data_IF_483494225310
#
_entry.id   IF_483494225310
#
_cell.length_a   1.000
_cell.length_b   1.000
_cell.length_c   1.000
_cell.angle_alpha   90.00
_cell.angle_beta   90.00
_cell.angle_gamma   90.00
#
_symmetry.space_group_name_H-M   'P 1'
#
loop_
_entity.id
_entity.type
_entity.pdbx_description
1 polymer ?
#
# COMPACT_ATOMS: atom_id res chain seq x y z
N UNK A 1 3.74 17.30 -19.11
CA UNK A 1 4.32 16.06 -19.28
C UNK A 1 4.75 15.29 -17.81
N UNK A 2 5.53 16.12 -16.86
CA UNK A 2 6.42 15.93 -15.63
C UNK A 2 4.93 15.13 -14.45
N UNK A 3 3.44 15.65 -14.49
CA UNK A 3 2.88 15.19 -13.82
C UNK A 3 2.62 13.38 -13.86
N UNK A 4 2.89 13.10 -15.36
CA UNK A 4 2.12 11.85 -15.39
C UNK A 4 3.65 11.19 -15.30
N UNK A 5 4.71 11.26 -14.81
CA UNK A 5 5.96 10.32 -15.09
C UNK A 5 5.97 10.24 -13.68
N UNK A 6 5.10 11.41 -12.48
CA UNK A 6 4.86 10.99 -10.99
C UNK A 6 4.20 9.97 -11.24
N UNK A 7 3.40 9.67 -11.24
CA UNK A 7 2.02 9.01 -11.84
C UNK A 7 2.89 7.52 -11.93
N UNK A 8 3.56 7.38 -12.47
CA UNK A 8 4.08 6.22 -12.76
C UNK A 8 5.48 6.03 -12.03
N UNK A 9 6.26 6.72 -11.82
CA UNK A 9 7.29 6.67 -10.50
C UNK A 9 6.67 5.84 -9.27
N UNK A 10 5.54 6.77 -8.85
CA UNK A 10 4.88 6.37 -7.92
C UNK A 10 4.09 4.59 -7.68
N UNK A 11 3.49 4.36 -8.76
CA UNK A 11 3.05 2.85 -9.55
C UNK A 11 4.23 2.07 -9.44
N UNK A 12 5.51 2.24 -9.79
CA UNK A 12 6.17 1.45 -9.96
C UNK A 12 7.09 1.22 -8.56
N UNK A 13 7.10 2.57 -7.73
CA UNK A 13 7.64 2.21 -6.56
C UNK A 13 6.83 1.29 -5.68
N UNK A 14 5.27 1.44 -6.05
CA UNK A 14 4.17 1.08 -5.46
C UNK A 14 4.55 -0.89 -5.74
N UNK A 15 4.57 -1.26 -6.86
CA UNK A 15 4.17 -2.89 -7.35
C UNK A 15 6.28 -3.10 -7.11
N UNK A 16 7.13 -2.65 -6.97
CA UNK A 16 7.87 -3.14 -6.31
C UNK A 16 8.04 -3.60 -4.62
N UNK A 17 6.88 -3.02 -3.75
CA UNK A 17 7.10 -3.31 -2.55
C UNK A 17 5.57 -3.94 -2.60
N UNK A 18 4.52 -4.05 -3.19
CA UNK A 18 3.47 -5.05 -2.94
C UNK A 18 3.65 -6.44 -2.42
N UNK A 19 4.82 -6.84 -2.50
CA UNK A 19 4.70 -8.05 -1.56
C UNK A 19 4.65 -7.71 -0.08
N UNK A 20 5.39 -6.51 0.31
CA UNK A 20 5.22 -6.15 1.62
C UNK A 20 3.81 -5.60 2.01
N UNK A 21 3.11 -5.12 0.92
CA UNK A 21 2.10 -4.42 1.03
C UNK A 21 0.77 -5.18 0.95
N UNK A 22 0.29 -6.49 0.49
CA UNK A 22 -0.24 -7.75 0.76
C UNK A 22 -1.15 -7.44 1.56
N UNK A 23 -2.49 -6.79 1.54
CA UNK A 23 -3.36 -6.76 2.08
C UNK A 23 -4.03 -5.28 2.46
N UNK A 24 -3.01 -4.38 1.81
CA UNK A 24 -3.72 -2.94 1.80
C UNK A 24 -4.34 -2.65 1.03
N UNK A 25 -5.39 -1.56 0.73
CA UNK A 25 -6.05 -0.44 0.17
C UNK A 25 -5.23 0.68 0.20
N UNK A 26 -4.93 0.92 -1.32
CA UNK A 26 -4.02 2.36 -0.24
C UNK A 26 -4.68 3.51 -1.87
N UNK A 27 -5.00 4.25 -1.30
CA UNK A 27 -5.31 5.61 -2.12
C UNK A 27 -4.45 6.98 -2.19
N UNK A 28 -3.52 6.87 -3.23
CA UNK A 28 -2.48 8.23 -3.21
C UNK A 28 -3.33 9.49 -4.29
N UNK A 29 -3.40 10.87 -2.86
CA UNK A 29 -4.01 12.25 -3.81
C UNK A 29 -2.99 12.89 -3.64
N UNK A 30 -3.08 13.20 -5.04
CA UNK A 30 -1.74 14.30 -5.24
C UNK A 30 -2.29 15.41 -5.00
N UNK A 31 -1.81 16.28 -3.96
CA UNK A 31 -2.63 18.00 -4.02
C UNK A 31 -1.73 18.85 -4.96
N UNK A 32 -2.88 19.77 -4.65
CA UNK A 32 -1.52 20.64 -5.98
C UNK A 32 -0.40 21.24 -5.98
N UNK A 33 0.56 21.34 -6.95
CA UNK A 33 1.82 21.57 -6.21
C UNK A 33 2.92 20.53 -6.19
N UNK A 34 2.21 19.09 -5.91
CA UNK A 34 3.16 17.73 -6.11
C UNK A 34 4.21 17.74 -7.23
N UNK A 35 3.68 18.42 -8.38
CA UNK A 35 4.25 18.41 -9.59
C UNK A 35 5.44 19.58 -9.39
N UNK A 36 5.58 20.10 -8.74
CA UNK A 36 6.13 21.32 -8.38
C UNK A 36 7.94 21.10 -7.82
N UNK A 37 7.12 19.71 -6.38
CA UNK A 37 8.45 19.24 -5.60
C UNK A 37 9.48 18.40 -7.10
N UNK A 38 10.63 18.86 -6.62
CA UNK A 38 11.71 18.02 -7.16
C UNK A 38 11.16 16.17 -7.25
N UNK A 39 11.10 15.67 -8.20
CA UNK A 39 10.92 13.86 -8.75
C UNK A 39 11.55 13.35 -7.72
N UNK A 40 13.17 13.66 -6.98
CA UNK A 40 13.63 12.57 -6.51
C UNK A 40 13.99 12.77 -5.01
N UNK A 41 13.33 14.08 -4.45
CA UNK A 41 12.78 13.99 -3.09
C UNK A 41 11.41 13.03 -2.40
N UNK A 42 10.61 13.11 -3.33
CA UNK A 42 9.56 12.60 -3.75
C UNK A 42 9.66 11.17 -3.74
N UNK A 43 10.34 10.39 -4.39
CA UNK A 43 10.78 9.05 -4.56
C UNK A 43 11.20 8.83 -3.51
N UNK A 44 11.79 9.27 -2.52
CA UNK A 44 12.99 8.64 -1.50
C UNK A 44 12.02 8.94 -0.24
N UNK A 45 10.66 9.74 0.04
CA UNK A 45 9.97 10.24 1.07
C UNK A 45 8.55 8.88 0.91
N UNK A 46 8.68 8.49 -0.78
CA UNK A 46 7.58 7.53 -0.56
C UNK A 46 8.34 5.81 -0.43
N UNK A 47 9.64 6.03 -0.95
CA UNK A 47 10.41 4.55 -0.16
C UNK A 47 10.34 4.87 1.26
N UNK A 48 10.39 5.70 1.72
CA UNK A 48 10.52 5.74 3.82
C UNK A 48 9.13 5.29 4.33
N UNK A 49 8.12 5.79 3.70
CA UNK A 49 6.83 5.27 3.97
C UNK A 49 5.83 4.38 3.54
N UNK A 50 6.40 3.22 2.45
CA UNK A 50 6.38 2.06 2.36
C UNK A 50 7.30 1.26 3.37
N UNK A 51 8.45 1.34 3.28
CA UNK A 51 9.16 0.60 4.82
C UNK A 51 8.35 1.02 5.81
N UNK A 52 7.51 1.82 6.28
CA UNK A 52 6.76 2.20 7.57
C UNK A 52 5.50 1.21 7.58
N UNK A 53 4.98 1.47 6.03
CA UNK A 53 3.30 0.76 6.37
C UNK A 53 3.73 -0.75 6.49
N UNK A 54 4.74 -1.48 5.45
CA UNK A 54 5.04 -2.77 5.65
C UNK A 54 5.61 -3.08 7.02
N UNK A 55 6.23 -2.48 7.72
CA UNK A 55 6.44 -2.62 9.15
C UNK A 55 4.85 -2.68 10.13
N UNK A 56 3.94 -1.53 9.82
CA UNK A 56 2.89 -1.39 10.71
C UNK A 56 1.54 -2.24 9.90
N UNK A 57 1.97 -3.70 10.02
CA UNK A 57 1.01 -4.16 8.77
C UNK A 57 -0.68 -3.98 10.32
N UNK A 58 -1.66 -3.53 9.75
CA UNK A 58 -2.48 -3.71 10.53
C UNK A 58 -3.53 -5.10 11.13
N UNK A 59 -2.94 -5.83 12.11
CA UNK A 59 -3.40 -6.80 12.48
C UNK A 59 -4.63 -6.95 11.63
N UNK A 60 -4.58 -8.29 11.45
CA UNK A 60 -5.97 -8.44 9.94
C UNK A 60 -7.19 -8.68 10.84
N UNK A 61 -8.28 -8.10 10.23
CA UNK A 61 -9.25 -8.53 10.61
C UNK A 61 -9.68 -9.86 10.39
N UNK A 62 -9.13 -10.80 11.14
CA UNK A 62 -9.75 -12.07 11.58
C UNK A 62 -10.79 -12.30 12.47
N UNK A 63 -11.78 -12.05 11.05
CA UNK A 63 -13.00 -12.83 11.51
C UNK A 63 -13.65 -13.78 10.55
N UNK A 64 -13.10 -14.69 11.46
CA UNK A 64 -14.06 -15.52 11.56
C UNK A 64 -15.43 -16.39 10.43
N UNK A 65 -14.74 -16.66 9.46
CA UNK A 65 -15.74 -17.51 9.20
C UNK A 65 -16.03 -19.10 9.91
N UNK A 66 -17.21 -19.08 10.92
CA UNK A 66 -17.21 -20.13 11.54
C UNK A 66 -18.73 -20.77 10.90
N UNK A 67 -18.01 -21.96 9.81
CA UNK A 67 -18.71 -22.87 9.03
C UNK A 67 -18.37 -23.86 9.84
N UNK A 68 -19.61 -24.50 10.59
CA UNK A 68 -19.32 -25.42 11.72
C UNK A 68 -19.36 -26.81 10.80
N UNK A 69 -18.25 -27.83 10.77
CA UNK A 69 -18.25 -28.70 10.73
C UNK A 69 -18.14 -29.76 12.39
N UNK A 70 -19.04 -29.98 12.65
CA UNK A 70 -18.93 -30.93 13.33
C UNK A 70 -20.38 -31.53 14.22
N UNK A 71 -21.04 -32.14 13.26
CA UNK A 71 -21.82 -33.56 13.13
C UNK A 71 -21.06 -34.31 13.29
N UNK A 72 -20.91 -35.85 14.40
CA UNK A 72 -21.52 -36.55 15.30
C UNK A 72 -21.51 -37.21 16.61
N UNK A 73 -23.19 -36.52 17.16
CA UNK A 73 -23.24 -37.13 18.76
C UNK A 73 -24.37 -38.23 18.63
N UNK A 74 -24.31 -39.23 19.19
CA UNK A 74 -25.61 -40.41 19.51
C UNK A 74 -26.30 -40.52 18.32
#
# INVERSE_FOLDING_TARGET
MQRNRLKRLMRESFRLNQDSLVGWDIVIVARKGLGDVENPELIQHFGKLWKRLARNKPASPVNTETAGVDSPDA
#
